data_IF_996688263748
#
_entry.id   IF_996688263748
#
_cell.length_a   1.000
_cell.length_b   1.000
_cell.length_c   1.000
_cell.angle_alpha   90.00
_cell.angle_beta   90.00
_cell.angle_gamma   90.00
#
_symmetry.space_group_name_H-M   'P 1'
#
loop_
_entity.id
_entity.type
_entity.pdbx_description
1 polymer ?
#
# COMPACT_ATOMS: atom_id res chain seq x y z
N UNK A 1 16.78 -46.14 53.46
CA UNK A 1 18.09 -46.64 53.11
C UNK A 1 18.77 -45.05 52.79
N UNK A 2 19.92 -45.96 53.33
CA UNK A 2 21.64 -44.45 53.72
C UNK A 2 22.12 -44.66 52.08
N UNK A 3 21.34 -43.66 51.31
CA UNK A 3 22.26 -43.20 50.33
C UNK A 3 23.66 -42.67 50.10
N UNK A 4 24.72 -43.55 49.49
CA UNK A 4 25.65 -43.23 49.96
C UNK A 4 25.81 -41.86 48.95
N UNK A 5 27.43 -41.18 49.26
CA UNK A 5 27.35 -40.12 48.90
C UNK A 5 28.18 -40.20 47.67
N UNK A 6 28.32 -41.43 46.87
CA UNK A 6 28.86 -41.39 45.31
C UNK A 6 27.81 -41.72 44.98
N UNK A 7 26.41 -41.94 44.93
CA UNK A 7 24.99 -41.84 44.64
C UNK A 7 24.57 -40.62 44.64
N UNK A 8 24.65 -39.83 45.22
CA UNK A 8 24.18 -38.11 45.28
C UNK A 8 25.62 -37.46 44.35
N UNK A 9 26.32 -37.44 44.45
CA UNK A 9 27.59 -37.19 43.16
C UNK A 9 27.54 -37.79 42.05
N UNK A 10 26.83 -38.93 41.93
CA UNK A 10 26.39 -39.38 40.47
C UNK A 10 24.90 -38.57 40.15
N UNK A 11 23.71 -38.07 40.66
CA UNK A 11 22.44 -37.67 40.71
C UNK A 11 22.79 -36.18 40.50
N UNK A 12 23.91 -35.33 41.09
CA UNK A 12 24.35 -33.86 40.77
C UNK A 12 24.82 -34.14 39.29
N UNK A 13 25.63 -34.93 39.07
CA UNK A 13 26.15 -34.92 37.53
C UNK A 13 25.65 -35.16 36.17
N UNK A 14 24.34 -36.12 36.70
CA UNK A 14 23.29 -36.43 35.94
C UNK A 14 22.66 -34.83 35.54
N UNK A 15 22.03 -34.11 36.75
CA UNK A 15 21.78 -33.39 36.61
C UNK A 15 22.32 -31.82 36.19
N UNK A 16 23.49 -31.71 36.17
CA UNK A 16 24.08 -31.11 35.43
C UNK A 16 24.37 -31.30 33.99
N UNK A 17 24.37 -32.78 33.34
CA UNK A 17 24.51 -32.50 32.03
C UNK A 17 23.08 -32.87 31.46
N UNK A 18 22.24 -32.95 32.37
CA UNK A 18 20.24 -32.96 32.13
C UNK A 18 20.29 -31.35 31.69
N UNK A 19 20.58 -30.38 32.79
CA UNK A 19 20.67 -28.98 32.77
C UNK A 19 21.13 -28.93 31.30
N UNK A 20 23.26 -28.85 31.09
CA UNK A 20 23.60 -28.21 30.31
C UNK A 20 22.84 -28.54 28.67
N UNK A 21 22.41 -30.03 28.55
CA UNK A 21 21.80 -30.40 27.43
C UNK A 21 20.25 -29.45 27.21
N UNK A 22 19.69 -29.47 28.02
CA UNK A 22 18.71 -28.84 28.13
C UNK A 22 18.86 -27.14 27.28
N UNK A 23 19.73 -26.42 28.06
CA UNK A 23 20.62 -25.05 28.05
C UNK A 23 20.63 -24.93 26.34
N UNK A 24 21.67 -25.80 25.83
CA UNK A 24 22.04 -26.44 24.52
C UNK A 24 21.02 -26.76 23.62
N UNK A 25 19.99 -27.16 23.87
CA UNK A 25 18.86 -27.42 22.89
C UNK A 25 18.02 -25.75 22.59
N UNK A 26 17.91 -25.45 23.55
CA UNK A 26 16.88 -23.94 23.84
C UNK A 26 17.41 -23.20 23.11
N UNK A 27 19.06 -22.88 22.79
CA UNK A 27 19.97 -22.19 22.42
C UNK A 27 20.14 -22.62 21.03
N UNK A 28 20.47 -23.81 20.28
CA UNK A 28 20.80 -24.33 19.35
C UNK A 28 19.15 -24.22 18.32
N UNK A 29 18.16 -24.91 19.26
CA UNK A 29 16.30 -24.39 18.48
C UNK A 29 15.49 -23.43 17.85
N UNK A 30 17.03 -21.94 17.82
CA UNK A 30 16.46 -21.13 17.34
C UNK A 30 17.35 -20.98 16.10
N UNK A 31 17.90 -21.84 15.34
CA UNK A 31 18.80 -21.34 14.38
C UNK A 31 18.24 -22.81 13.76
N UNK A 32 17.22 -23.87 13.62
CA UNK A 32 16.69 -25.23 12.91
C UNK A 32 15.69 -25.02 12.94
N UNK A 33 15.28 -24.60 11.83
CA UNK A 33 13.99 -24.79 10.96
C UNK A 33 14.06 -26.39 10.65
N UNK A 34 13.19 -26.84 11.47
CA UNK A 34 13.01 -28.44 11.51
C UNK A 34 11.48 -28.58 10.64
N UNK A 35 11.71 -28.85 9.23
CA UNK A 35 10.41 -29.16 8.67
C UNK A 35 9.47 -30.21 9.63
N UNK A 36 8.25 -29.98 10.33
CA UNK A 36 7.03 -30.81 10.68
C UNK A 36 5.65 -29.99 9.67
N UNK A 37 5.54 -30.77 8.96
CA UNK A 37 4.12 -30.89 8.31
C UNK A 37 3.43 -31.28 9.33
N UNK A 38 2.16 -30.70 9.79
CA UNK A 38 1.36 -30.46 10.98
C UNK A 38 1.53 -29.80 12.14
N UNK A 39 2.03 -28.15 12.50
CA UNK A 39 2.15 -27.38 12.72
C UNK A 39 1.59 -26.16 12.11
N UNK A 40 0.61 -25.35 11.85
CA UNK A 40 -0.14 -24.07 11.11
C UNK A 40 0.67 -23.22 11.93
N UNK A 41 1.51 -22.88 12.40
CA UNK A 41 1.80 -21.89 13.20
C UNK A 41 1.97 -20.47 12.35
N UNK A 42 0.83 -20.40 12.75
CA UNK A 42 0.21 -18.79 12.06
C UNK A 42 1.37 -17.69 11.86
N UNK A 43 2.81 -17.38 11.56
CA UNK A 43 3.45 -16.61 11.57
C UNK A 43 3.02 -15.13 11.52
N UNK A 44 2.74 -14.08 12.01
CA UNK A 44 2.62 -13.11 11.52
C UNK A 44 3.22 -12.57 9.69
N UNK A 45 2.74 -11.80 9.39
CA UNK A 45 3.35 -10.88 8.23
C UNK A 45 4.11 -9.81 8.41
N UNK A 46 3.94 -9.37 9.03
CA UNK A 46 5.11 -8.49 9.87
C UNK A 46 5.17 -8.43 11.38
N UNK A 47 6.27 -8.16 12.27
CA UNK A 47 6.30 -7.83 13.60
C UNK A 47 7.05 -6.75 13.78
N UNK A 48 5.68 -5.68 13.79
CA UNK A 48 6.12 -4.65 14.21
C UNK A 48 4.85 -3.85 14.71
N UNK A 49 4.91 -2.74 15.52
CA UNK A 49 3.57 -2.42 15.77
C UNK A 49 3.21 -1.20 14.99
N UNK A 50 1.55 -1.13 14.46
CA UNK A 50 1.07 -0.72 13.74
C UNK A 50 1.45 1.39 13.79
N UNK A 51 1.51 1.78 14.92
CA UNK A 51 2.05 3.07 15.19
C UNK A 51 3.20 3.46 15.12
N UNK A 52 4.58 2.70 14.93
CA UNK A 52 5.77 2.72 14.04
C UNK A 52 5.69 3.18 12.96
N UNK A 53 4.77 2.63 12.07
CA UNK A 53 4.44 3.01 10.46
C UNK A 53 4.63 4.45 10.64
N UNK A 54 5.45 5.09 9.66
CA UNK A 54 5.49 6.69 9.33
C UNK A 54 5.56 7.01 8.15
N UNK A 55 5.20 5.92 7.36
CA UNK A 55 5.06 6.16 5.38
C UNK A 55 4.63 4.68 4.86
N UNK A 56 3.55 4.95 4.06
CA UNK A 56 3.16 3.81 3.25
C UNK A 56 3.55 4.34 1.54
N UNK A 57 3.53 3.51 0.89
CA UNK A 57 3.36 3.62 -0.87
C UNK A 57 2.85 2.04 -0.97
N UNK A 58 1.64 2.01 -1.62
CA UNK A 58 0.70 1.56 -2.52
C UNK A 58 1.43 1.46 -3.87
N UNK A 59 1.33 0.68 -4.92
CA UNK A 59 2.16 0.65 -6.14
C UNK A 59 0.66 -0.67 -7.03
N UNK A 60 -0.59 -0.03 -7.46
CA UNK A 60 -0.86 -1.02 -8.33
C UNK A 60 -0.32 -1.64 -9.88
N UNK A 61 -0.12 -2.59 -10.16
CA UNK A 61 1.03 -2.82 -11.30
C UNK A 61 0.08 -4.15 -11.76
N UNK A 62 -1.03 -4.67 -11.51
CA UNK A 62 -1.85 -5.47 -12.70
C UNK A 62 -1.99 -4.56 -14.00
N UNK A 63 -1.60 -5.48 -15.09
CA UNK A 63 -1.77 -5.03 -16.37
C UNK A 63 -3.16 -4.45 -16.95
N UNK A 64 -4.05 -4.66 -15.64
CA UNK A 64 -5.74 -4.02 -16.48
C UNK A 64 -6.57 -4.01 -14.86
N UNK A 65 -6.55 -2.51 -14.17
CA UNK A 65 -7.29 -2.41 -13.75
C UNK A 65 -8.43 -1.50 -14.14
N UNK A 66 -9.40 -1.86 -14.89
CA UNK A 66 -10.15 -0.77 -15.15
C UNK A 66 -10.81 0.35 -14.06
N UNK A 67 -10.59 -0.40 -13.47
CA UNK A 67 -10.99 0.10 -11.81
C UNK A 67 -10.64 1.37 -10.63
N UNK A 68 -9.06 0.77 -11.35
CA UNK A 68 -7.93 2.12 -10.53
C UNK A 68 -7.70 3.42 -11.41
N UNK A 69 -8.05 4.53 -10.34
CA UNK A 69 -8.00 5.32 -11.64
C UNK A 69 -6.45 5.84 -11.51
N UNK A 70 -5.58 5.44 -10.33
CA UNK A 70 -4.03 6.02 -10.16
C UNK A 70 -3.08 4.86 -9.52
N UNK A 71 -2.57 4.40 -10.07
CA UNK A 71 -1.77 3.43 -9.89
C UNK A 71 -0.85 3.21 -8.55
N UNK A 72 -0.08 5.13 -8.06
CA UNK A 72 0.34 4.81 -7.04
C UNK A 72 -0.42 5.64 -5.94
N UNK A 73 -0.50 5.34 -4.48
CA UNK A 73 -1.04 5.79 -3.53
C UNK A 73 0.24 6.11 -2.70
N UNK A 74 0.47 7.31 -1.97
CA UNK A 74 1.51 7.22 -0.91
C UNK A 74 0.79 7.92 0.27
N UNK A 75 1.14 7.66 1.22
CA UNK A 75 0.46 8.39 2.62
C UNK A 75 1.40 8.46 3.93
N UNK A 76 1.34 9.49 4.52
CA UNK A 76 2.56 9.91 5.29
C UNK A 76 2.07 10.35 6.41
N UNK A 77 2.44 9.81 7.55
CA UNK A 77 2.05 10.29 9.01
C UNK A 77 2.51 11.86 9.36
N UNK A 78 1.43 12.49 9.53
CA UNK A 78 2.25 13.99 9.75
C UNK A 78 1.72 14.88 11.00
N UNK A 79 2.48 15.10 12.53
CA UNK A 79 1.99 15.26 13.31
C UNK A 79 0.70 14.40 14.00
N UNK A 80 0.78 13.11 13.80
CA UNK A 80 -0.03 11.71 14.08
C UNK A 80 -1.45 11.74 13.48
N UNK A 81 -1.89 13.05 12.24
CA UNK A 81 -2.61 12.42 11.61
C UNK A 81 -2.09 12.02 10.15
N UNK A 82 -3.00 11.20 9.56
CA UNK A 82 -2.43 10.49 7.99
C UNK A 82 -2.54 11.36 6.97
N UNK A 83 -1.91 11.86 6.09
CA UNK A 83 -1.88 12.63 4.61
C UNK A 83 -1.34 11.91 3.57
N UNK A 84 -2.73 12.12 2.49
CA UNK A 84 -2.52 11.25 1.08
C UNK A 84 -1.01 12.40 0.46
N UNK A 85 -0.32 11.84 0.49
CA UNK A 85 0.81 12.81 -0.26
C UNK A 85 1.40 12.40 -1.76
N UNK A 86 0.89 11.73 -2.28
CA UNK A 86 0.95 11.47 -3.51
C UNK A 86 -0.59 10.24 -3.83
N UNK A 87 -1.56 10.23 -5.33
CA UNK A 87 -0.95 12.04 -5.86
C UNK A 87 -1.63 12.86 -5.91
N UNK A 88 -2.21 13.03 -4.91
CA UNK A 88 -2.92 14.77 -4.12
C UNK A 88 -1.99 14.36 -2.85
N UNK A 89 -1.96 15.98 -2.41
CA UNK A 89 -1.74 16.47 -1.12
C UNK A 89 -2.72 16.57 -0.07
N UNK A 90 -3.93 15.71 0.48
CA UNK A 90 -4.99 16.29 0.97
C UNK A 90 -4.99 14.90 2.13
N UNK A 91 -5.77 15.66 2.97
CA UNK A 91 -6.10 14.44 4.31
C UNK A 91 -6.52 13.61 3.78
N UNK A 92 -5.35 11.85 4.59
CA UNK A 92 -6.04 10.80 3.97
C UNK A 92 -7.39 10.43 5.16
N UNK A 93 -8.05 9.43 4.37
CA UNK A 93 -9.29 8.71 5.33
C UNK A 93 -8.69 8.26 6.59
N UNK A 94 -8.49 8.25 8.14
CA UNK A 94 -7.77 7.41 8.87
C UNK A 94 -8.25 6.08 9.55
N UNK A 95 -9.67 6.15 8.78
CA UNK A 95 -10.14 4.39 9.14
C UNK A 95 -9.57 4.10 7.92
N UNK A 96 -9.68 4.13 6.77
CA UNK A 96 -9.32 3.50 5.82
C UNK A 96 -7.42 3.24 5.74
N UNK A 97 -6.82 4.22 6.78
CA UNK A 97 -5.09 3.93 6.45
C UNK A 97 -5.05 3.30 7.86
N UNK A 98 -5.77 3.08 9.10
CA UNK A 98 -6.29 2.70 9.74
C UNK A 98 -6.19 1.08 9.40
N UNK A 99 -6.98 0.93 8.79
CA UNK A 99 -7.71 -0.84 7.99
C UNK A 99 -6.09 -1.41 7.48
N UNK A 100 -5.81 -0.38 6.54
CA UNK A 100 -4.40 -1.09 5.85
C UNK A 100 -3.61 -1.56 6.83
N UNK A 101 -2.42 -0.29 7.75
CA UNK A 101 -1.99 -0.67 9.04
C UNK A 101 -2.47 -1.74 9.76
N UNK A 102 -3.48 -1.86 10.26
CA UNK A 102 -3.90 -2.95 11.28
C UNK A 102 -3.71 -4.35 10.50
N UNK A 103 -4.22 -4.44 9.10
CA UNK A 103 -4.10 -5.63 8.22
C UNK A 103 -2.70 -5.79 8.47
N UNK A 104 -1.70 -5.01 8.08
CA UNK A 104 -0.07 -5.36 8.00
C UNK A 104 0.24 -6.09 9.27
N UNK A 105 0.03 -5.54 10.61
CA UNK A 105 1.01 -6.23 11.48
C UNK A 105 0.02 -7.16 12.15
N UNK A 106 -1.33 -7.53 12.01
CA UNK A 106 -1.93 -8.23 12.65
C UNK A 106 -2.48 -9.24 11.70
N UNK A 107 -2.02 -9.23 10.16
CA UNK A 107 -1.99 -10.73 9.32
C UNK A 107 -1.22 -11.90 9.51
N UNK A 108 -1.47 -12.96 9.32
CA UNK A 108 -0.67 -14.23 9.38
C UNK A 108 -0.46 -14.89 8.49
N UNK A 109 0.57 -15.39 7.89
CA UNK A 109 0.79 -16.31 6.78
C UNK A 109 0.34 -17.72 7.03
N UNK A 110 -0.01 -18.47 6.49
CA UNK A 110 -0.14 -19.74 6.48
C UNK A 110 0.40 -20.62 6.17
N UNK A 111 1.14 -20.59 4.90
CA UNK A 111 2.17 -21.41 4.57
C UNK A 111 3.94 -20.59 4.11
N UNK A 112 4.66 -21.07 4.07
CA UNK A 112 6.05 -20.48 2.84
C UNK A 112 6.53 -21.73 1.83
N UNK A 113 6.75 -21.03 0.75
CA UNK A 113 7.02 -22.28 -0.28
C UNK A 113 8.26 -21.89 -0.41
N UNK A 114 9.67 -22.36 -0.67
CA UNK A 114 10.87 -21.99 -0.98
C UNK A 114 10.72 -22.60 -2.49
N UNK A 115 10.71 -21.79 -3.54
CA UNK A 115 10.58 -21.94 -4.88
C UNK A 115 11.50 -21.21 -5.85
N UNK A 116 12.29 -22.00 -6.85
CA UNK A 116 13.53 -21.60 -7.45
C UNK A 116 12.52 -20.88 -8.39
N UNK A 117 13.71 -19.06 -8.49
CA UNK A 117 13.20 -18.38 -9.28
C UNK A 117 12.52 -17.84 -10.44
N UNK A 118 13.55 -19.08 -11.37
CA UNK A 118 12.37 -19.18 -12.95
C UNK A 118 10.82 -19.62 -12.42
N UNK A 119 10.36 -20.09 -11.40
CA UNK A 119 8.86 -20.50 -10.96
C UNK A 119 8.15 -19.58 -10.80
N UNK A 120 8.94 -17.60 -10.69
CA UNK A 120 8.11 -16.85 -10.59
C UNK A 120 6.77 -16.46 -11.00
N UNK A 121 6.78 -17.08 -12.20
CA UNK A 121 5.72 -16.73 -12.83
C UNK A 121 4.29 -17.62 -12.93
N UNK A 122 4.42 -18.86 -11.88
CA UNK A 122 3.57 -19.57 -11.50
C UNK A 122 3.07 -19.47 -10.10
N UNK A 123 3.22 -18.47 -9.47
CA UNK A 123 2.87 -17.45 -8.65
C UNK A 123 2.59 -15.91 -8.73
N UNK A 124 2.63 -15.48 -10.05
CA UNK A 124 2.64 -13.91 -10.05
C UNK A 124 3.30 -13.16 -9.89
N UNK A 125 4.59 -13.41 -9.61
CA UNK A 125 5.63 -12.80 -8.85
C UNK A 125 6.54 -11.72 -10.19
N UNK A 126 6.83 -12.55 -11.06
CA UNK A 126 7.64 -12.22 -12.17
C UNK A 126 6.31 -10.88 -12.68
N UNK A 127 5.33 -10.43 -12.51
CA UNK A 127 4.46 -9.96 -13.02
C UNK A 127 3.40 -9.17 -11.70
N UNK A 128 4.03 -8.82 -10.85
CA UNK A 128 3.22 -8.64 -9.18
C UNK A 128 1.55 -7.77 -9.60
N UNK A 129 1.02 -8.08 -8.69
CA UNK A 129 -0.91 -7.30 -8.99
C UNK A 129 -0.45 -6.13 -8.25
N UNK A 130 0.31 -6.03 -7.09
CA UNK A 130 0.69 -4.60 -6.29
C UNK A 130 2.01 -5.08 -5.56
N UNK A 131 2.76 -3.52 -5.06
CA UNK A 131 3.31 -3.75 -4.41
C UNK A 131 3.10 -2.74 -3.03
N UNK A 132 3.42 -3.16 -1.96
CA UNK A 132 3.13 -2.35 -0.40
C UNK A 132 4.27 -2.16 0.19
N UNK A 133 4.67 -0.88 0.19
CA UNK A 133 6.32 -0.34 0.75
C UNK A 133 5.74 0.78 2.30
N UNK A 134 6.55 -0.04 3.40
CA UNK A 134 6.17 0.55 4.98
C UNK A 134 7.63 0.95 5.10
N UNK A 135 7.35 1.79 5.55
CA UNK A 135 8.29 3.21 6.07
C UNK A 135 8.44 3.17 7.33
N UNK A 136 9.27 2.26 8.69
CA UNK A 136 8.99 2.55 10.03
C UNK A 136 9.65 3.82 10.61
N UNK A 137 9.23 4.63 11.61
CA UNK A 137 9.80 5.13 12.59
C UNK A 137 11.43 5.65 12.51
N UNK A 138 11.83 4.00 13.03
CA UNK A 138 13.68 3.78 12.85
C UNK A 138 13.96 4.05 11.14
N UNK A 139 13.43 4.39 10.07
CA UNK A 139 13.71 4.34 9.08
C UNK A 139 13.97 2.93 8.22
N UNK A 140 13.61 2.12 8.63
CA UNK A 140 14.03 0.21 8.09
C UNK A 140 12.47 0.33 7.46
N UNK A 141 12.49 -0.27 6.26
CA UNK A 141 11.78 -0.43 4.90
C UNK A 141 11.67 -1.58 4.81
N UNK A 142 10.00 -2.13 4.79
CA UNK A 142 9.91 -3.35 4.45
C UNK A 142 8.79 -3.28 2.99
N UNK A 143 8.53 -4.84 2.55
CA UNK A 143 7.88 -4.37 1.17
C UNK A 143 7.10 -5.93 1.27
N UNK A 144 5.89 -5.71 0.78
CA UNK A 144 5.36 -6.41 0.40
C UNK A 144 4.72 -6.82 -1.06
N UNK A 145 4.96 -7.84 -1.52
CA UNK A 145 5.02 -8.28 -3.05
C UNK A 145 3.86 -9.14 -3.16
N UNK A 146 2.74 -8.69 -3.93
CA UNK A 146 1.38 -9.35 -3.75
C UNK A 146 1.08 -9.80 -5.30
N UNK A 147 1.07 -11.24 -5.51
CA UNK A 147 1.24 -11.81 -6.72
C UNK A 147 -0.69 -12.39 -7.20
N UNK A 148 -0.53 -13.48 -7.83
CA UNK A 148 -1.89 -13.89 -8.29
C UNK A 148 -2.46 -15.14 -7.38
N UNK A 149 -3.43 -14.78 -6.84
CA UNK A 149 -4.47 -15.67 -6.18
C UNK A 149 -4.14 -17.26 -6.30
N UNK A 150 -4.31 -17.91 -5.07
CA UNK A 150 -4.18 -19.26 -5.15
C UNK A 150 -5.17 -20.00 -6.10
N UNK A 151 -5.06 -21.25 -6.40
CA UNK A 151 -5.82 -21.97 -6.88
C UNK A 151 -7.28 -21.79 -7.16
N UNK A 152 -7.86 -22.33 -5.28
CA UNK A 152 -9.07 -22.24 -4.72
C UNK A 152 -9.19 -20.94 -4.42
N UNK A 153 -8.32 -19.56 -4.57
CA UNK A 153 -8.58 -18.01 -4.60
C UNK A 153 -9.24 -18.22 -2.70
N UNK A 154 -8.29 -18.79 -2.17
CA UNK A 154 -8.93 -18.75 -0.40
C UNK A 154 -7.70 -17.93 0.04
N UNK A 155 -6.16 -17.70 -1.03
CA UNK A 155 -4.92 -17.31 -0.18
C UNK A 155 -4.79 -16.26 -1.62
N UNK A 156 -3.64 -15.05 -1.25
CA UNK A 156 -2.74 -14.64 -2.35
C UNK A 156 -1.24 -15.45 -2.03
N UNK A 157 -0.50 -15.41 -3.42
CA UNK A 157 1.16 -15.70 -3.05
C UNK A 157 1.24 -14.48 -2.65
N UNK A 158 2.48 -14.29 -1.62
CA UNK A 158 2.82 -13.03 -2.08
C UNK A 158 4.40 -13.43 -1.32
N UNK A 159 5.34 -11.96 -2.07
CA UNK A 159 6.62 -11.95 -1.11
C UNK A 159 6.53 -10.92 0.12
N UNK A 160 7.42 -11.29 1.02
CA UNK A 160 7.58 -10.39 2.05
C UNK A 160 9.06 -10.45 2.35
N UNK A 161 9.52 -9.19 2.11
CA UNK A 161 11.24 -8.19 2.14
C UNK A 161 11.86 -9.65 0.92
N UNK A 162 11.21 -9.47 0.10
CA UNK A 162 12.08 -9.86 -0.91
C UNK A 162 13.97 -9.19 -1.50
N UNK A 163 14.42 -10.50 -1.03
CA UNK A 163 15.50 -10.32 -1.51
C UNK A 163 15.84 -10.37 -3.35
N UNK A 164 16.38 -9.30 -3.75
CA UNK A 164 16.53 -9.25 -5.28
C UNK A 164 17.27 -10.12 -5.81
N UNK A 165 18.36 -10.89 -4.99
CA UNK A 165 19.61 -11.50 -4.89
C UNK A 165 19.60 -12.98 -4.56
N UNK A 166 18.55 -13.40 -3.87
CA UNK A 166 18.12 -14.51 -3.71
C UNK A 166 18.18 -15.57 -5.08
N UNK A 167 18.71 -16.52 -5.00
CA UNK A 167 18.29 -17.90 -5.63
C UNK A 167 17.12 -18.40 -5.68
N UNK A 168 16.64 -18.51 -4.60
CA UNK A 168 14.89 -19.03 -4.41
C UNK A 168 13.90 -18.18 -3.87
N UNK A 169 12.75 -18.02 -4.38
CA UNK A 169 12.13 -17.13 -3.40
C UNK A 169 11.20 -17.71 -2.31
N UNK A 170 11.27 -16.47 -1.34
CA UNK A 170 10.57 -17.39 -0.30
C UNK A 170 8.77 -16.60 -0.59
N UNK A 171 7.57 -17.85 -1.09
CA UNK A 171 6.40 -17.33 -1.35
C UNK A 171 5.43 -17.68 -0.46
N UNK A 172 5.18 -16.71 0.26
CA UNK A 172 3.94 -16.94 1.34
C UNK A 172 2.69 -16.85 1.41
N UNK A 173 1.55 -17.33 1.61
CA UNK A 173 0.09 -17.60 1.27
C UNK A 173 -0.26 -16.49 2.17
N UNK A 174 -0.95 -15.35 2.00
CA UNK A 174 -1.44 -14.19 2.35
C UNK A 174 -2.96 -13.97 2.40
N UNK A 175 -3.68 -13.45 3.36
CA UNK A 175 -5.21 -13.20 3.57
C UNK A 175 -5.43 -12.45 2.43
N UNK A 176 -6.47 -13.00 1.29
CA UNK A 176 -7.31 -12.00 0.09
C UNK A 176 -7.56 -10.58 0.63
N UNK A 177 -7.43 -10.11 1.54
CA UNK A 177 -7.75 -8.81 2.32
C UNK A 177 -6.53 -7.73 1.63
N UNK A 178 -5.13 -8.53 1.37
CA UNK A 178 -4.56 -7.58 0.79
C UNK A 178 -4.63 -7.06 -0.36
N UNK A 179 -4.97 -7.99 -1.61
CA UNK A 179 -5.90 -7.63 -2.57
C UNK A 179 -7.15 -6.67 -2.66
N UNK A 180 -7.90 -6.48 -1.78
CA UNK A 180 -8.80 -5.69 -1.63
C UNK A 180 -8.07 -4.45 -1.23
N UNK A 181 -7.02 -4.23 -0.03
CA UNK A 181 -6.96 -2.69 0.12
C UNK A 181 -6.19 -2.16 -0.29
N UNK A 182 -5.25 -2.86 -2.14
CA UNK A 182 -4.36 -1.80 -3.13
C UNK A 182 -5.68 -1.71 -4.26
N UNK A 183 -6.94 -2.58 -4.24
CA UNK A 183 -7.61 -1.92 -5.25
C UNK A 183 -9.12 -0.81 -5.30
N UNK A 184 -8.88 -0.21 -3.60
CA UNK A 184 -9.50 0.35 -3.15
C UNK A 184 -8.85 1.80 -4.42
N UNK A 185 -10.37 2.83 -4.72
CA UNK A 185 -10.19 3.96 -5.76
C UNK A 185 -9.53 4.61 -4.32
N UNK A 186 -9.06 6.00 -5.20
CA UNK A 186 -8.15 7.39 -4.70
C UNK A 186 -8.91 7.66 -3.49
N UNK A 187 -10.40 8.28 -3.96
CA UNK A 187 -11.20 8.57 -3.34
C UNK A 187 -11.59 8.08 -1.97
N UNK A 188 -11.53 6.92 -1.64
CA UNK A 188 -11.69 5.78 -0.42
C UNK A 188 -10.25 6.55 0.41
N UNK A 189 -9.00 6.61 0.25
CA UNK A 189 -7.95 6.94 0.11
C UNK A 189 -8.17 8.72 1.02
N UNK A 190 -8.90 9.55 0.72
CA UNK A 190 -9.26 10.99 1.53
C UNK A 190 -10.59 10.98 2.02
N UNK A 191 -9.83 12.10 3.24
CA UNK A 191 -11.27 12.20 4.33
C UNK A 191 -12.10 12.52 3.71
N UNK A 192 -13.31 11.89 3.94
CA UNK A 192 -14.61 12.80 3.64
C UNK A 192 -14.26 14.34 4.25
N UNK A 193 -15.17 15.01 3.42
CA UNK A 193 -15.51 16.33 3.63
C UNK A 193 -16.27 16.66 5.69
N UNK A 194 -16.05 17.65 5.87
CA UNK A 194 -16.41 17.78 7.14
C UNK A 194 -17.97 17.83 7.37
N UNK A 195 -18.17 16.65 8.26
CA UNK A 195 -19.47 16.62 7.67
C UNK A 195 -20.10 17.74 9.04
N UNK A 196 -20.71 18.52 9.07
CA UNK A 196 -20.34 19.86 9.46
C UNK A 196 -21.14 21.44 9.00
N UNK A 197 -21.02 21.09 7.36
CA UNK A 197 -21.26 22.29 6.64
C UNK A 197 -22.71 22.48 6.83
N UNK A 198 -23.49 23.61 7.45
CA UNK A 198 -24.51 23.01 7.23
C UNK A 198 -24.87 23.54 6.11
N UNK A 199 -26.15 22.35 5.76
CA UNK A 199 -26.91 22.45 4.41
C UNK A 199 -27.73 23.95 4.71
N UNK A 200 -26.95 25.32 4.42
CA UNK A 200 -28.48 26.01 4.00
C UNK A 200 -28.95 25.54 3.21
N UNK A 201 -30.46 24.68 3.32
CA UNK A 201 -31.98 24.30 3.21
C UNK A 201 -32.57 24.65 4.30
N UNK A 202 -32.46 25.63 5.02
CA UNK A 202 -33.69 26.12 5.83
C UNK A 202 -35.00 26.19 4.85
N UNK A 203 -35.26 25.18 4.27
CA UNK A 203 -36.97 25.14 3.64
C UNK A 203 -37.77 24.96 4.46
N UNK A 204 -38.05 25.29 5.73
CA UNK A 204 -38.96 25.49 6.56
C UNK A 204 -40.27 25.41 6.02
N UNK A 205 -41.05 24.53 6.50
CA UNK A 205 -42.83 24.01 6.18
C UNK A 205 -43.48 25.44 6.33
N UNK A 206 -43.48 26.50 4.80
CA UNK A 206 -44.51 27.54 5.14
C UNK A 206 -45.53 27.06 5.49
N UNK A 207 -46.46 27.57 6.65
CA UNK A 207 -48.00 27.22 6.85
C UNK A 207 -48.92 28.40 5.74
N UNK A 208 -49.54 27.60 4.97
CA UNK A 208 -50.22 28.11 3.87
C UNK A 208 -51.53 29.02 4.31
N UNK A 209 -51.78 30.02 4.36
CA UNK A 209 -53.07 30.72 4.18
C UNK A 209 -54.12 30.45 3.58
N UNK A 210 -55.02 30.20 4.13
CA UNK A 210 -56.81 29.73 3.32
C UNK A 210 -57.63 29.86 4.50
N UNK A 211 -58.59 31.23 3.42
CA UNK A 211 -59.32 31.43 4.15
C UNK A 211 -60.65 32.03 3.01
N UNK A 212 -61.94 32.53 3.17
CA UNK A 212 -62.75 31.71 4.25
C UNK A 212 -64.03 31.65 3.25
N UNK A 213 -65.25 31.24 4.33
CA UNK A 213 -67.15 31.08 3.83
C UNK A 213 -66.92 29.54 3.78
N UNK A 214 -68.08 29.32 5.12
CA UNK A 214 -69.12 29.55 5.58
C UNK A 214 -69.79 29.19 6.86
N UNK A 215 -71.17 29.59 7.27
CA UNK A 215 -71.82 29.38 7.87
C UNK A 215 -71.96 28.69 9.89
N UNK A 216 -72.39 29.65 10.54
CA UNK A 216 -73.55 29.46 11.75
C UNK A 216 -72.88 28.56 12.67
N UNK A 217 -72.87 29.79 14.18
CA UNK A 217 -73.64 29.89 15.33
C UNK A 217 -72.72 29.83 17.13
N UNK A 218 -73.64 30.86 17.39
CA UNK A 218 -74.22 31.22 18.37
C UNK A 218 -72.69 31.17 19.16
N UNK A 219 -72.76 32.38 20.09
CA UNK A 219 -71.92 33.10 21.31
C UNK A 219 -72.41 33.18 22.57
N UNK A 220 -72.52 33.79 23.78
CA UNK A 220 -71.20 34.65 23.80
C UNK A 220 -70.91 34.23 25.73
N UNK A 221 -69.85 35.04 26.66
CA UNK A 221 -69.52 35.97 26.68
C UNK A 221 -68.22 36.41 27.44
N UNK A 222 -66.69 37.35 27.24
CA UNK A 222 -66.21 38.28 27.97
C UNK A 222 -65.05 37.55 28.83
N UNK A 223 -63.98 38.77 29.53
CA UNK A 223 -63.77 39.67 28.49
C UNK A 223 -61.81 39.83 29.30
N UNK A 224 -61.62 41.00 28.11
CA UNK A 224 -60.80 41.89 28.51
C UNK A 224 -59.20 41.49 28.80
N UNK A 225 -58.29 42.53 28.38
CA UNK A 225 -57.31 43.49 28.74
C UNK A 225 -56.60 44.14 27.77
N UNK A 226 -56.58 44.88 26.57
CA UNK A 226 -55.93 46.33 26.69
C UNK A 226 -54.39 46.79 26.77
N UNK A 227 -54.60 47.71 25.87
CA UNK A 227 -53.26 48.53 25.15
C UNK A 227 -51.75 48.17 24.95
N UNK A 228 -52.10 48.67 23.57
CA UNK A 228 -50.77 49.38 22.96
C UNK A 228 -50.33 50.81 23.67
N UNK A 229 -49.38 51.58 22.53
CA UNK A 229 -48.10 50.83 21.76
C UNK A 229 -46.87 51.72 22.12
N UNK A 230 -45.47 51.67 21.70
CA UNK A 230 -44.78 52.91 21.75
C UNK A 230 -43.81 52.53 19.93
N UNK A 231 -43.77 53.77 19.18
CA UNK A 231 -43.68 54.07 17.97
C UNK A 231 -42.62 54.64 17.98
N UNK A 232 -41.01 54.43 17.13
CA UNK A 232 -40.79 55.33 16.48
C UNK A 232 -39.51 54.59 15.56
N UNK A 233 -39.80 55.29 14.22
CA UNK A 233 -39.06 56.24 13.19
C UNK A 233 -37.53 55.98 13.64
N UNK A 234 -37.13 55.53 11.72
CA UNK A 234 -37.58 55.60 10.71
C UNK A 234 -36.46 57.39 10.35
N UNK A 235 -35.01 57.11 9.32
CA UNK A 235 -34.55 57.55 8.98
C UNK A 235 -33.80 56.80 7.69
N UNK A 236 -34.01 56.41 6.73
CA UNK A 236 -33.46 57.59 5.47
C UNK A 236 -32.23 58.41 5.53
N UNK A 237 -31.40 58.21 4.02
CA UNK A 237 -31.57 58.08 2.58
C UNK A 237 -30.14 57.71 2.12
N UNK A 238 -30.58 57.25 0.80
CA UNK A 238 -29.89 57.81 -0.35
C UNK A 238 -28.63 56.69 -0.70
N UNK A 239 -28.87 56.08 -2.03
CA UNK A 239 -28.16 55.05 -3.52
C UNK A 239 -27.35 56.28 -3.96
N UNK A 240 -26.05 55.48 -4.64
CA UNK A 240 -26.40 55.74 -6.20
C UNK A 240 -24.80 56.29 -6.69
N UNK A 241 -24.45 55.36 -7.77
CA UNK A 241 -23.55 55.78 -9.11
C UNK A 241 -22.20 55.43 -8.79
N UNK A 242 -22.16 54.78 -10.31
CA UNK A 242 -20.51 54.01 -10.77
C UNK A 242 -19.28 54.93 -11.18
N UNK A 243 -18.66 54.91 -11.73
CA UNK A 243 -18.32 53.85 -12.84
C UNK A 243 -16.79 53.51 -13.07
N UNK A 244 -16.41 52.13 -13.72
CA UNK A 244 -15.37 51.17 -14.26
C UNK A 244 -14.11 52.26 -15.01
N UNK A 245 -13.49 52.22 -14.84
CA UNK A 245 -12.50 52.64 -15.79
C UNK A 245 -10.95 51.54 -16.53
N UNK A 246 -11.08 51.19 -17.55
CA UNK A 246 -9.83 50.62 -18.18
C UNK A 246 -9.42 52.23 -18.80
N UNK A 247 -8.50 52.75 -19.26
CA UNK A 247 -7.90 51.95 -20.80
C UNK A 247 -6.31 52.49 -21.40
N UNK A 248 -5.73 51.01 -22.46
CA UNK A 248 -5.08 51.36 -23.43
C UNK A 248 -3.52 51.11 -23.01
N UNK A 249 -3.31 50.16 -24.35
CA UNK A 249 -1.88 49.84 -24.36
C UNK A 249 -0.43 50.68 -25.12
N UNK A 250 0.52 50.55 -24.87
CA UNK A 250 0.98 49.44 -26.73
C UNK A 250 1.71 48.20 -26.48
N UNK A 251 1.50 47.41 -27.52
CA UNK A 251 2.36 46.89 -28.65
C UNK A 251 3.62 46.66 -28.54
N UNK A 252 4.24 45.51 -29.74
CA UNK A 252 5.52 44.81 -30.19
C UNK A 252 6.07 43.58 -29.53
N UNK A 253 6.66 42.68 -30.23
CA UNK A 253 7.12 41.95 -31.24
C UNK A 253 7.32 40.71 -31.32
N UNK A 254 6.39 39.81 -32.09
CA UNK A 254 6.57 39.37 -33.35
C UNK A 254 7.98 38.49 -33.38
N UNK A 255 7.32 37.70 -34.41
CA UNK A 255 8.73 36.71 -34.84
C UNK A 255 8.07 35.41 -34.16
N UNK A 256 7.42 34.29 -34.48
CA UNK A 256 7.96 33.71 -35.77
C UNK A 256 8.54 32.64 -35.93
N UNK A 257 8.18 31.13 -35.18
CA UNK A 257 8.60 30.33 -35.95
C UNK A 257 7.94 28.65 -35.89
N UNK A 258 7.57 28.83 -36.97
CA UNK A 258 6.88 27.00 -37.26
C UNK A 258 7.64 26.13 -38.22
N UNK A 259 8.40 25.27 -37.81
CA UNK A 259 9.11 24.43 -38.70
C UNK A 259 9.42 22.83 -37.87
N UNK A 260 8.34 22.22 -37.76
CA UNK A 260 8.45 20.98 -38.33
C UNK A 260 7.49 20.27 -39.46
N UNK A 261 8.27 20.27 -40.31
CA UNK A 261 8.17 18.32 -40.84
C UNK A 261 9.65 18.33 -41.37
N UNK A 262 9.91 16.93 -40.97
CA UNK A 262 10.29 16.02 -41.74
C UNK A 262 11.90 14.64 -41.81
N UNK A 263 10.72 13.71 -41.95
CA UNK A 263 11.83 12.61 -41.81
C UNK A 263 12.59 12.77 -42.84
N UNK A 264 13.52 12.08 -43.45
CA UNK A 264 13.92 11.16 -44.16
C UNK A 264 14.75 9.83 -44.61
N UNK A 265 14.41 8.90 -44.30
CA UNK A 265 14.78 7.59 -45.11
C UNK A 265 15.91 7.28 -45.16
N UNK A 266 16.18 5.85 -44.81
CA UNK A 266 17.21 4.51 -44.31
C UNK A 266 18.11 4.64 -46.13
N UNK A 267 19.07 4.62 -45.95
CA UNK A 267 20.61 3.84 -46.06
C UNK A 267 21.63 3.46 -45.63
N UNK A 268 21.67 1.83 -45.50
CA UNK A 268 22.09 0.87 -46.48
C UNK A 268 23.54 1.43 -46.74
N UNK A 269 24.73 1.18 -46.04
CA UNK A 269 26.00 0.71 -46.56
C UNK A 269 27.00 -0.10 -45.77
N UNK A 270 26.81 -1.19 -45.87
CA UNK A 270 27.60 -2.03 -46.57
C UNK A 270 29.20 -1.99 -46.27
N UNK A 271 29.20 -3.09 -45.29
CA UNK A 271 30.65 -3.18 -44.97
C UNK A 271 30.59 -4.87 -45.48
N UNK A 272 30.74 -5.14 -46.70
CA UNK A 272 31.42 -6.74 -46.69
C UNK A 272 32.76 -7.56 -46.59
N UNK A 273 33.41 -8.44 -45.70
CA UNK A 273 34.34 -8.72 -46.17
C UNK A 273 34.23 -10.34 -45.56
N UNK A 274 33.75 -10.95 -46.66
CA UNK A 274 34.73 -12.20 -46.49
C UNK A 274 34.60 -13.73 -45.82
N UNK A 275 33.99 -14.19 -45.44
CA UNK A 275 33.89 -15.78 -45.27
C UNK A 275 35.32 -16.33 -46.25
N UNK A 276 36.05 -17.26 -45.39
CA UNK A 276 35.59 -18.59 -45.52
C UNK A 276 35.62 -19.77 -44.53
N UNK A 277 34.88 -20.14 -44.24
CA UNK A 277 34.28 -21.64 -44.54
C UNK A 277 35.35 -23.05 -44.29
N UNK A 278 34.95 -24.13 -43.63
CA UNK A 278 35.04 -25.42 -43.25
C UNK A 278 36.51 -25.78 -42.95
N UNK A 279 36.58 -26.62 -41.98
CA UNK A 279 36.08 -28.14 -41.90
C UNK A 279 36.65 -28.69 -40.51
N UNK A 280 36.17 -29.73 -40.27
CA UNK A 280 36.95 -30.45 -38.97
C UNK A 280 37.67 -31.37 -39.74
N UNK A 281 38.25 -32.41 -39.09
CA UNK A 281 38.85 -33.46 -38.67
C UNK A 281 40.21 -34.38 -37.86
N UNK A 282 40.55 -34.89 -37.67
CA UNK A 282 41.64 -36.29 -37.13
C UNK A 282 42.68 -35.74 -36.37
N UNK A 283 42.34 -36.61 -35.02
CA UNK A 283 43.68 -36.70 -34.22
C UNK A 283 44.45 -38.11 -35.62
N UNK A 284 46.10 -38.19 -34.83
CA UNK A 284 46.32 -39.29 -34.38
C UNK A 284 47.52 -38.92 -33.33
N UNK A 285 48.07 -40.21 -32.43
CA UNK A 285 48.80 -40.84 -32.67
C UNK A 285 50.33 -40.24 -31.32
N UNK A 286 50.06 -40.57 -30.44
CA UNK A 286 51.51 -41.62 -29.55
C UNK A 286 52.75 -41.26 -29.88
N UNK A 287 53.47 -40.67 -28.75
CA UNK A 287 54.99 -41.45 -28.34
C UNK A 287 55.38 -40.72 -27.53
N UNK A 288 55.63 -42.08 -26.48
CA UNK A 288 56.11 -41.31 -24.96
C UNK A 288 57.98 -41.62 -24.75
N UNK A 289 58.61 -40.80 -23.98
CA UNK A 289 60.06 -40.92 -23.98
C UNK A 289 60.64 -40.28 -22.57
N UNK A 290 62.10 -40.97 -22.28
CA UNK A 290 61.68 -41.64 -20.48
C UNK A 290 62.75 -40.73 -19.83
N UNK A 291 62.93 -40.57 -18.69
CA UNK A 291 63.73 -41.05 -17.42
C UNK A 291 65.27 -40.55 -17.32
N UNK A 292 65.41 -39.44 -16.46
CA UNK A 292 66.36 -38.94 -15.58
C UNK A 292 68.27 -38.75 -16.08
N UNK A 293 68.65 -38.20 -15.35
CA UNK A 293 69.44 -38.56 -14.00
C UNK A 293 69.76 -37.80 -12.49
N UNK A 294 69.60 -38.60 -11.91
CA UNK A 294 70.32 -38.55 -10.51
C UNK A 294 71.95 -38.28 -10.52
N UNK A 295 72.08 -36.90 -10.26
CA UNK A 295 73.56 -37.21 -9.79
C UNK A 295 73.06 -36.11 -7.99
#
# INVERSE_FOLDING_TARGET
>A
MKLQRTSFALLLSAAVLAGGVALYETQKNSDSATSNVDQAASQKVFDFAADAITFLTIENLAVKPPDVDVPVVSLKQDAGKWQLSAPLKVPANESTVFFLTNLLTTAQRDRTLDVSRDRAAEFGLDQPTAKITITLADQKRHQLVLGKPSFDRTFLYAQIDPDANAEKLSVSLVSPQFANAVKRELKEWQAAPPTGAPSDDATSPSPSPSAPADDSAAAPPQPSAASTPSKSEKKADSASDAPVKTPDQPAKTEGDDPSAPSLPAAKSEKVENESPQAAPMASPTADPSPQTPSS
#
